data_IF_630520705414
#
_entry.id   IF_630520705414
#
_cell.length_a   1.000
_cell.length_b   1.000
_cell.length_c   1.000
_cell.angle_alpha   90.00
_cell.angle_beta   90.00
_cell.angle_gamma   90.00
#
_symmetry.space_group_name_H-M   'P 1'
#
loop_
_entity.id
_entity.type
_entity.pdbx_description
1 polymer ?
#
# COMPACT_ATOMS: atom_id res chain seq x y z
N UNK A 1 21.75 -1.53 -22.07
CA UNK A 1 21.23 -0.85 -21.29
C UNK A 1 20.37 -1.91 -20.52
N UNK A 2 20.09 -1.34 -18.94
CA UNK A 2 19.50 -2.11 -18.10
C UNK A 2 18.18 -3.48 -18.49
N UNK A 3 17.44 -2.54 -19.07
CA UNK A 3 16.16 -3.25 -19.66
C UNK A 3 16.78 -4.30 -20.59
N UNK A 4 17.47 -4.14 -22.07
CA UNK A 4 17.75 -4.65 -23.18
C UNK A 4 18.96 -6.08 -22.47
N UNK A 5 20.13 -5.56 -21.83
CA UNK A 5 20.18 -6.87 -20.69
C UNK A 5 19.62 -7.77 -19.88
N UNK A 6 18.90 -7.19 -18.95
CA UNK A 6 17.71 -8.02 -18.30
C UNK A 6 16.97 -9.55 -19.13
N UNK A 7 16.40 -8.81 -20.67
CA UNK A 7 16.00 -9.14 -21.52
C UNK A 7 16.72 -10.89 -22.08
N UNK A 8 18.35 -10.06 -22.44
CA UNK A 8 18.94 -11.18 -23.21
C UNK A 8 19.23 -12.10 -22.34
N UNK A 9 19.36 -12.08 -21.09
CA UNK A 9 19.68 -13.16 -19.83
C UNK A 9 18.48 -14.19 -19.82
N UNK A 10 17.27 -13.40 -19.60
CA UNK A 10 15.98 -14.25 -19.63
C UNK A 10 14.66 -13.96 -20.85
N UNK A 11 14.87 -14.61 -22.05
CA UNK A 11 13.92 -14.31 -22.99
C UNK A 11 12.55 -14.80 -23.13
N UNK A 12 12.60 -15.84 -21.79
CA UNK A 12 11.32 -16.00 -21.17
C UNK A 12 10.82 -15.47 -19.89
N UNK A 13 10.59 -14.26 -19.93
CA UNK A 13 9.88 -13.38 -18.90
C UNK A 13 8.84 -12.23 -18.83
N UNK A 14 8.06 -12.06 -17.80
CA UNK A 14 7.45 -10.76 -17.62
C UNK A 14 8.30 -9.84 -16.88
N UNK A 15 8.08 -8.34 -17.99
CA UNK A 15 8.56 -6.93 -17.75
C UNK A 15 8.11 -6.16 -16.92
N UNK A 16 7.93 -5.41 -15.61
CA UNK A 16 7.15 -4.44 -15.31
C UNK A 16 7.84 -3.28 -15.22
N UNK A 17 7.01 -2.03 -16.02
CA UNK A 17 7.94 -0.82 -16.64
C UNK A 17 7.21 -0.34 -15.08
N UNK A 18 7.08 0.09 -14.27
CA UNK A 18 6.40 1.16 -13.27
C UNK A 18 6.50 2.74 -13.59
N UNK A 19 5.57 3.53 -13.69
CA UNK A 19 5.51 4.94 -14.28
C UNK A 19 5.97 5.10 -15.05
N UNK A 20 5.49 5.08 -16.07
CA UNK A 20 6.05 4.68 -17.42
C UNK A 20 5.94 6.15 -18.06
N UNK A 21 5.05 7.04 -17.47
CA UNK A 21 4.81 8.44 -17.99
C UNK A 21 6.46 9.27 -17.04
N UNK A 22 6.90 9.11 -16.60
CA UNK A 22 8.07 9.67 -15.67
C UNK A 22 9.16 9.16 -16.91
N UNK A 23 9.14 8.07 -17.55
CA UNK A 23 10.35 7.92 -18.63
C UNK A 23 10.78 9.11 -19.30
N UNK A 24 12.06 8.90 -19.68
CA UNK A 24 12.45 9.72 -21.09
C UNK A 24 11.87 9.11 -22.03
N UNK A 25 11.58 10.70 -23.52
CA UNK A 25 10.08 9.52 -24.58
C UNK A 25 11.12 8.48 -25.70
N UNK A 26 12.55 8.65 -25.55
CA UNK A 26 12.99 7.80 -26.45
C UNK A 26 12.48 6.28 -25.53
N UNK A 27 12.43 6.11 -24.82
CA UNK A 27 12.20 4.57 -24.40
C UNK A 27 10.79 4.20 -25.00
N UNK A 28 9.70 5.22 -25.10
CA UNK A 28 8.94 4.55 -25.83
C UNK A 28 8.91 4.11 -27.40
N UNK A 29 10.15 4.30 -28.10
CA UNK A 29 10.65 4.27 -29.06
C UNK A 29 11.07 2.53 -29.22
N UNK A 30 11.65 2.04 -28.19
CA UNK A 30 11.93 0.85 -28.19
C UNK A 30 10.89 -0.10 -28.06
N UNK A 31 9.58 0.17 -27.52
CA UNK A 31 8.56 -0.21 -27.44
C UNK A 31 7.93 -0.71 -28.66
N UNK A 32 7.97 1.02 -29.25
CA UNK A 32 7.65 0.27 -30.94
C UNK A 32 8.39 -0.68 -31.97
N UNK A 33 9.77 -0.17 -31.55
CA UNK A 33 10.66 -1.66 -32.27
C UNK A 33 9.75 -2.95 -31.50
N UNK A 34 9.87 -3.11 -30.36
CA UNK A 34 9.59 -4.65 -29.97
C UNK A 34 8.42 -5.36 -30.40
N UNK A 35 6.87 -4.29 -30.29
CA UNK A 35 5.59 -4.61 -30.97
C UNK A 35 5.73 -4.83 -32.56
N UNK A 36 6.36 -4.18 -33.00
CA UNK A 36 6.03 -3.85 -34.66
C UNK A 36 7.14 -5.26 -35.23
N UNK A 37 8.50 -5.67 -34.49
CA UNK A 37 9.39 -6.64 -35.18
C UNK A 37 9.55 -7.64 -34.08
N UNK A 38 9.28 -7.50 -32.99
CA UNK A 38 9.55 -8.57 -31.30
C UNK A 38 10.71 -8.30 -31.36
N UNK A 39 11.59 -7.24 -31.50
CA UNK A 39 12.69 -7.19 -30.99
C UNK A 39 13.44 -5.87 -30.86
N UNK A 40 14.33 -5.59 -29.84
CA UNK A 40 14.50 -4.60 -29.35
C UNK A 40 16.37 -4.39 -30.15
N UNK A 41 16.72 -3.23 -29.97
CA UNK A 41 18.40 -2.80 -30.11
C UNK A 41 18.44 -2.70 -29.02
N UNK A 42 19.69 -3.05 -28.41
CA UNK A 42 20.22 -2.63 -27.47
C UNK A 42 21.79 -1.41 -28.00
N UNK A 43 22.73 -0.97 -26.92
CA UNK A 43 22.89 0.79 -26.84
C UNK A 43 24.21 0.73 -27.92
N UNK A 44 24.45 -0.55 -28.43
CA UNK A 44 25.33 -1.26 -28.93
C UNK A 44 24.57 -1.63 -30.93
N UNK A 45 23.68 -1.33 -30.82
CA UNK A 45 22.76 -1.75 -31.81
C UNK A 45 22.65 -3.36 -32.27
N UNK A 46 22.78 -3.96 -31.40
CA UNK A 46 22.80 -5.54 -31.59
C UNK A 46 21.16 -6.04 -30.98
N UNK A 47 20.58 -6.67 -31.70
CA UNK A 47 18.86 -6.79 -31.82
C UNK A 47 18.94 -7.98 -30.49
N UNK A 48 17.52 -8.12 -29.68
CA UNK A 48 17.23 -8.93 -28.59
C UNK A 48 15.98 -9.20 -29.42
N UNK A 49 15.62 -10.74 -29.18
CA UNK A 49 14.00 -11.17 -28.96
C UNK A 49 13.31 -10.77 -27.72
N UNK A 50 12.16 -10.50 -27.99
CA UNK A 50 11.31 -9.82 -27.48
C UNK A 50 9.89 -10.85 -27.28
N UNK A 51 10.09 -11.70 -28.49
CA UNK A 51 8.52 -12.36 -29.06
C UNK A 51 7.88 -12.81 -27.49
N UNK A 52 8.75 -13.64 -27.03
CA UNK A 52 8.73 -14.49 -25.17
C UNK A 52 8.55 -13.76 -24.37
N UNK A 53 8.19 -12.26 -24.45
CA UNK A 53 8.22 -11.33 -22.87
C UNK A 53 6.95 -10.67 -23.06
N UNK A 54 6.65 -10.69 -21.43
CA UNK A 54 4.71 -10.38 -21.43
C UNK A 54 5.06 -8.88 -20.77
N UNK A 55 4.92 -7.83 -21.22
CA UNK A 55 4.91 -6.17 -20.55
C UNK A 55 4.29 -5.90 -19.51
N UNK A 56 4.52 -5.55 -18.59
CA UNK A 56 3.09 -4.66 -17.87
C UNK A 56 3.49 -3.29 -17.59
N UNK A 57 2.76 -2.72 -18.01
CA UNK A 57 3.23 -1.03 -18.04
C UNK A 57 2.17 -0.77 -16.92
N UNK A 58 3.02 0.67 -16.03
CA UNK A 58 1.68 1.15 -15.24
C UNK A 58 1.98 2.94 -15.29
N UNK A 59 0.89 3.48 -14.76
CA UNK A 59 0.95 5.16 -15.69
C UNK A 59 -0.04 5.52 -14.68
N UNK A 60 -0.08 6.95 -14.14
CA UNK A 60 -1.03 7.85 -13.47
C UNK A 60 -1.52 8.50 -14.17
N UNK A 61 -1.16 8.17 -15.73
CA UNK A 61 -2.24 9.10 -16.36
C UNK A 61 -3.67 9.25 -16.81
N UNK A 62 -4.19 9.85 -16.91
CA UNK A 62 -5.74 10.05 -16.86
C UNK A 62 -6.44 9.59 -15.79
N UNK A 63 -5.81 9.73 -14.77
CA UNK A 63 -6.20 9.24 -13.20
C UNK A 63 -7.82 10.02 -12.56
N UNK A 64 -7.47 11.27 -13.72
CA UNK A 64 -8.68 12.29 -13.11
C UNK A 64 -9.83 11.43 -13.83
N UNK A 65 -9.85 10.93 -14.43
CA UNK A 65 -10.86 10.42 -15.84
C UNK A 65 -11.32 9.04 -14.93
N UNK A 66 -10.56 8.52 -15.00
CA UNK A 66 -10.85 7.44 -13.73
C UNK A 66 -11.40 7.37 -12.68
N UNK A 67 -11.55 8.26 -11.58
CA UNK A 67 -12.19 9.17 -10.54
C UNK A 67 -13.38 9.27 -10.93
N UNK A 68 -13.50 10.38 -12.01
CA UNK A 68 -15.03 10.92 -12.21
C UNK A 68 -15.68 10.10 -12.87
N UNK A 69 -15.19 8.56 -13.68
CA UNK A 69 -16.09 8.55 -14.25
C UNK A 69 -16.05 6.56 -13.75
N UNK A 70 -15.22 6.59 -12.54
CA UNK A 70 -15.45 5.17 -11.53
C UNK A 70 -17.13 4.43 -11.87
N UNK A 71 -18.00 5.45 -11.94
CA UNK A 71 -18.88 4.34 -12.03
C UNK A 71 -20.12 4.43 -13.33
N UNK A 72 -19.03 4.76 -14.34
CA UNK A 72 -19.46 4.73 -15.74
C UNK A 72 -18.30 4.38 -17.02
N UNK A 73 -18.26 3.17 -17.08
CA UNK A 73 -17.50 2.37 -18.08
C UNK A 73 -17.43 3.01 -19.03
N UNK A 74 -17.87 3.01 -19.59
CA UNK A 74 -18.24 3.02 -20.94
C UNK A 74 -17.54 4.85 -21.30
N UNK A 75 -18.21 5.92 -20.39
CA UNK A 75 -17.98 7.27 -20.72
C UNK A 75 -16.24 7.51 -20.25
N UNK A 76 -15.84 6.73 -19.48
CA UNK A 76 -14.50 6.50 -18.98
C UNK A 76 -14.08 6.13 -19.78
N UNK A 77 -13.80 4.67 -20.61
CA UNK A 77 -12.81 4.52 -22.49
C UNK A 77 -12.83 5.62 -23.12
N UNK A 78 -13.96 6.44 -23.19
CA UNK A 78 -14.01 7.26 -24.47
C UNK A 78 -13.49 8.58 -23.62
N UNK A 79 -13.31 8.98 -22.32
CA UNK A 79 -12.60 10.20 -22.31
C UNK A 79 -10.68 9.38 -21.50
N UNK A 80 -10.65 8.10 -21.47
CA UNK A 80 -9.62 7.78 -20.91
C UNK A 80 -8.93 7.96 -22.57
N UNK A 81 -9.31 7.34 -23.42
CA UNK A 81 -8.55 6.98 -24.89
C UNK A 81 -7.87 8.14 -25.34
N UNK A 82 -8.10 9.26 -25.05
CA UNK A 82 -7.36 10.64 -25.87
C UNK A 82 -6.25 10.98 -24.80
N UNK A 83 -6.51 10.42 -23.70
CA UNK A 83 -5.60 11.08 -22.88
C UNK A 83 -4.23 10.12 -23.18
N UNK A 84 -4.42 8.61 -23.13
CA UNK A 84 -3.39 8.03 -23.34
C UNK A 84 -3.52 7.78 -24.52
N UNK A 85 -3.48 8.08 -25.98
CA UNK A 85 -3.12 8.40 -27.18
C UNK A 85 -2.09 9.65 -27.86
N UNK A 86 -2.27 10.65 -26.55
CA UNK A 86 -1.86 11.83 -26.69
C UNK A 86 0.09 11.23 -25.88
N UNK A 87 0.40 10.57 -25.00
CA UNK A 87 1.15 9.82 -24.47
C UNK A 87 1.72 9.03 -25.56
N UNK A 88 1.12 7.86 -25.46
CA UNK A 88 1.73 6.41 -26.12
C UNK A 88 1.29 6.31 -27.41
N UNK A 89 0.98 7.58 -28.24
CA UNK A 89 -0.11 7.24 -29.67
C UNK A 89 -0.63 6.33 -30.33
N UNK A 90 -1.67 6.19 -30.72
CA UNK A 90 -2.32 5.05 -31.59
C UNK A 90 -2.54 3.77 -31.86
N UNK A 91 -0.95 4.01 -32.57
CA UNK A 91 -0.04 2.37 -33.12
C UNK A 91 0.30 1.79 -31.92
N UNK A 92 0.83 2.14 -30.77
CA UNK A 92 1.45 1.86 -29.67
C UNK A 92 0.24 1.18 -28.89
N UNK A 93 -0.77 2.60 -28.60
CA UNK A 93 -2.24 2.10 -27.77
C UNK A 93 -2.96 0.92 -28.27
N UNK A 94 -3.24 1.19 -30.22
CA UNK A 94 -3.60 -0.36 -30.44
C UNK A 94 -3.33 -1.80 -30.11
N UNK A 95 -1.55 -1.39 -29.62
CA UNK A 95 -1.38 -3.45 -29.03
C UNK A 95 -1.34 -3.38 -27.54
N UNK A 96 -1.90 -2.46 -26.82
CA UNK A 96 -2.11 -2.50 -25.59
C UNK A 96 -3.21 -2.82 -25.14
N UNK A 97 -3.38 -3.79 -23.89
CA UNK A 97 -4.88 -3.88 -23.39
C UNK A 97 -4.44 -3.16 -21.99
N UNK A 98 -5.47 -2.08 -21.91
CA UNK A 98 -5.70 -1.15 -20.86
C UNK A 98 -6.79 -1.42 -19.83
N UNK A 99 -6.34 -1.95 -18.58
CA UNK A 99 -6.44 -2.11 -17.44
C UNK A 99 -6.94 -0.58 -16.59
N UNK A 100 -7.90 -0.36 -16.47
CA UNK A 100 -8.03 0.73 -15.62
C UNK A 100 -8.44 0.35 -14.11
N UNK A 101 -7.61 0.96 -13.46
CA UNK A 101 -7.73 0.79 -11.90
C UNK A 101 -9.04 1.21 -10.95
N UNK A 102 -9.55 0.89 -10.75
CA UNK A 102 -10.47 2.42 -10.07
C UNK A 102 -10.06 2.65 -8.43
N UNK A 103 -10.21 3.83 -8.04
CA UNK A 103 -9.99 4.03 -6.75
C UNK A 103 -10.66 2.87 -5.62
N UNK A 104 -10.03 2.94 -4.48
CA UNK A 104 -11.01 2.11 -3.74
C UNK A 104 -12.05 2.82 -3.35
N UNK A 105 -13.19 1.65 -2.86
CA UNK A 105 -14.28 2.90 -2.30
C UNK A 105 -14.08 2.34 -0.85
N UNK A 106 -15.06 3.64 -0.06
CA UNK A 106 -14.95 3.63 1.28
C UNK A 106 -15.17 2.20 1.81
N UNK A 107 -16.19 1.42 1.44
CA UNK A 107 -16.57 0.10 2.12
C UNK A 107 -15.13 -0.85 1.65
N UNK A 108 -14.54 -1.19 0.54
CA UNK A 108 -13.26 -1.23 0.75
C UNK A 108 -11.94 -1.17 1.53
N UNK A 109 -11.51 0.14 1.66
CA UNK A 109 -10.89 0.59 2.68
C UNK A 109 -11.24 0.78 3.90
N UNK A 110 -12.67 0.71 4.35
CA UNK A 110 -12.90 0.40 6.10
C UNK A 110 -12.23 -1.54 6.19
N UNK A 111 -12.74 -2.39 4.95
CA UNK A 111 -12.30 -3.51 5.26
C UNK A 111 -10.95 -3.90 5.44
N UNK A 112 -10.30 -2.83 4.32
CA UNK A 112 -8.48 -3.24 5.11
C UNK A 112 -8.09 -2.96 5.74
N UNK A 113 -8.82 -1.60 6.37
CA UNK A 113 -8.62 -0.73 7.97
C UNK A 113 -8.32 -1.70 9.32
N UNK A 114 -9.70 -2.47 8.81
CA UNK A 114 -10.49 -3.55 10.25
C UNK A 114 -9.04 -4.38 10.07
N UNK A 115 -9.11 -4.91 8.89
CA UNK A 115 -7.66 -6.19 9.10
C UNK A 115 -6.51 -5.92 9.48
N UNK A 116 -6.16 -4.98 9.49
CA UNK A 116 -5.21 -3.90 9.56
C UNK A 116 -4.64 -4.03 11.42
N UNK A 117 -6.10 -3.66 12.07
CA UNK A 117 -5.97 -3.11 13.22
C UNK A 117 -6.20 -4.65 13.78
N UNK A 118 -6.93 -5.41 13.35
CA UNK A 118 -7.07 -7.18 13.66
C UNK A 118 -6.20 -7.76 13.88
N UNK A 119 -4.93 -7.58 13.20
CA UNK A 119 -3.81 -7.83 12.93
C UNK A 119 -2.93 -7.43 13.94
N UNK A 120 -3.17 -6.37 14.29
CA UNK A 120 -2.53 -5.12 15.52
C UNK A 120 -2.88 -5.69 17.00
N UNK A 121 -4.20 -5.78 16.91
CA UNK A 121 -4.91 -6.32 18.25
C UNK A 121 -4.14 -7.92 18.41
N UNK A 122 -4.27 -8.21 17.53
CA UNK A 122 -3.77 -10.12 17.68
C UNK A 122 -1.79 -9.78 18.25
N UNK A 123 -1.60 -9.47 17.43
CA UNK A 123 -0.11 -8.85 17.76
C UNK A 123 0.32 -8.77 19.31
N UNK A 124 -0.47 -7.29 19.64
CA UNK A 124 -0.67 -7.09 21.36
C UNK A 124 -1.20 -8.01 22.19
N UNK A 125 -2.00 -8.70 21.86
CA UNK A 125 -2.41 -9.68 23.04
C UNK A 125 -1.31 -11.03 22.83
N UNK A 126 -0.80 -11.34 22.03
CA UNK A 126 0.15 -12.19 21.47
C UNK A 126 1.21 -12.37 22.99
N UNK A 127 1.70 -10.69 22.24
CA UNK A 127 3.09 -10.61 22.75
C UNK A 127 3.00 -10.09 24.74
N UNK A 128 1.88 -9.16 24.73
CA UNK A 128 1.69 -8.74 26.24
C UNK A 128 1.12 -9.71 27.25
N UNK A 129 0.25 -10.05 26.29
CA UNK A 129 -1.26 -11.08 27.41
C UNK A 129 -1.97 -10.10 27.73
N UNK A 130 -2.45 -9.02 27.21
CA UNK A 130 -3.19 -7.71 27.80
C UNK A 130 -4.27 -7.80 26.75
N UNK A 131 -5.70 -7.62 27.55
CA UNK A 131 -6.86 -6.86 26.73
C UNK A 131 -6.38 -5.85 26.19
N UNK A 132 -6.76 -5.67 25.01
CA UNK A 132 -6.62 -5.00 23.69
C UNK A 132 -8.25 -4.29 23.32
N UNK A 133 -8.18 -3.19 23.76
CA UNK A 133 -9.46 -2.17 22.81
C UNK A 133 -9.47 -1.53 22.15
N UNK A 134 -9.75 -1.03 21.06
CA UNK A 134 -9.56 -0.34 19.99
C UNK A 134 -10.94 0.60 19.27
N UNK A 135 -11.06 1.67 20.26
CA UNK A 135 -12.28 1.96 19.85
C UNK A 135 -12.75 3.01 18.66
N UNK A 136 -13.78 2.33 17.90
CA UNK A 136 -14.52 3.20 16.81
C UNK A 136 -13.64 4.48 15.88
N UNK A 137 -13.39 5.31 17.03
CA UNK A 137 -13.13 6.60 16.86
C UNK A 137 -11.49 6.17 15.91
N UNK A 138 -10.80 4.89 16.39
CA UNK A 138 -9.63 5.07 15.69
C UNK A 138 -9.89 4.89 14.24
N UNK A 139 -10.33 3.76 13.61
CA UNK A 139 -10.71 3.60 11.96
C UNK A 139 -11.40 4.85 11.88
N UNK A 140 -12.34 5.69 12.17
CA UNK A 140 -12.96 6.62 11.84
C UNK A 140 -11.76 7.87 11.51
N UNK A 141 -11.05 8.40 12.43
CA UNK A 141 -9.60 8.72 12.40
C UNK A 141 -8.70 8.69 11.17
N UNK A 142 -8.00 7.01 11.08
CA UNK A 142 -7.79 6.77 9.62
C UNK A 142 -8.12 6.76 8.52
N UNK A 143 -9.25 6.87 8.51
CA UNK A 143 -10.68 6.58 6.64
C UNK A 143 -10.38 8.49 6.96
N UNK A 144 -10.60 9.10 8.05
CA UNK A 144 -10.38 10.59 7.54
C UNK A 144 -9.12 11.19 7.09
N UNK A 145 -8.17 10.55 7.73
CA UNK A 145 -6.40 10.74 6.95
C UNK A 145 -6.37 10.60 5.70
N UNK A 146 -6.76 9.59 5.13
CA UNK A 146 -6.50 8.66 4.22
C UNK A 146 -7.31 9.58 3.06
N UNK A 147 -8.27 9.44 3.28
CA UNK A 147 -9.46 10.17 2.44
C UNK A 147 -9.09 11.85 1.94
N UNK A 148 -8.24 12.42 2.92
CA UNK A 148 -8.05 13.85 2.64
C UNK A 148 -6.67 14.05 1.97
N UNK A 149 -6.03 12.78 1.78
CA UNK A 149 -4.75 13.20 1.36
C UNK A 149 -4.93 12.47 -0.23
N UNK A 150 -3.97 13.10 -1.17
CA UNK A 150 -4.03 12.91 -2.43
C UNK A 150 -3.80 11.74 -3.12
N UNK A 151 -2.94 11.19 -2.23
CA UNK A 151 -2.45 9.20 -2.52
C UNK A 151 -3.46 8.39 -1.98
N UNK A 152 -4.34 8.63 -1.53
CA UNK A 152 -5.37 7.84 -0.72
C UNK A 152 -4.92 6.69 -0.19
N UNK A 153 -5.03 5.76 -1.09
CA UNK A 153 -4.82 3.95 0.07
C UNK A 153 -3.09 3.65 0.36
N UNK A 154 -2.39 4.50 -0.59
CA UNK A 154 -0.92 4.54 0.00
C UNK A 154 -0.61 5.37 1.37
N UNK A 155 -1.14 6.16 1.96
CA UNK A 155 -1.08 6.70 3.09
C UNK A 155 -1.70 5.88 3.90
N UNK A 156 -2.24 4.98 3.90
CA UNK A 156 -2.75 4.02 4.52
C UNK A 156 -1.48 3.64 5.90
N UNK A 157 -0.65 3.02 5.19
CA UNK A 157 0.86 2.31 6.27
C UNK A 157 1.02 4.27 6.38
N UNK A 158 1.67 4.97 5.95
CA UNK A 158 1.78 5.99 6.78
C UNK A 158 0.87 6.24 7.91
N UNK A 159 -0.13 6.36 7.69
CA UNK A 159 -0.85 7.07 8.66
C UNK A 159 -1.00 6.06 9.99
N UNK A 160 -1.06 5.02 9.77
CA UNK A 160 -0.94 3.77 11.00
C UNK A 160 0.18 3.44 11.25
N UNK A 161 1.87 3.23 10.92
CA UNK A 161 3.01 3.70 11.22
C UNK A 161 3.62 4.64 11.75
N UNK A 162 2.82 6.21 10.83
CA UNK A 162 3.92 7.27 11.50
C UNK A 162 2.83 8.03 12.76
N UNK A 163 1.70 8.24 12.31
CA UNK A 163 0.66 8.41 13.13
C UNK A 163 0.06 7.78 14.54
N UNK A 164 -0.30 6.92 14.23
CA UNK A 164 -0.96 5.93 15.30
C UNK A 164 -0.30 5.44 16.16
N UNK A 165 1.03 4.74 14.72
CA UNK A 165 1.84 3.21 16.20
C UNK A 165 3.04 4.25 17.15
N UNK A 166 3.19 5.57 16.76
CA UNK A 166 4.49 6.08 17.72
C UNK A 166 3.50 6.69 19.19
N UNK A 167 2.23 6.93 19.69
CA UNK A 167 1.91 6.83 20.92
C UNK A 167 2.09 5.70 21.86
N UNK A 168 1.58 4.51 20.98
CA UNK A 168 1.44 2.95 21.40
C UNK A 168 2.84 2.74 21.97
N UNK A 169 3.56 2.51 21.07
CA UNK A 169 5.15 1.93 21.00
C UNK A 169 6.07 2.93 22.18
N UNK A 170 5.68 4.21 22.58
CA UNK A 170 6.20 4.75 23.83
C UNK A 170 5.82 4.41 25.13
N UNK A 171 4.89 4.06 25.03
CA UNK A 171 4.24 3.84 26.37
C UNK A 171 4.57 1.67 26.77
N UNK A 172 4.60 1.41 25.34
CA UNK A 172 5.13 -0.27 25.22
C UNK A 172 6.14 -0.12 25.61
N UNK A 173 6.94 0.81 25.45
CA UNK A 173 8.86 0.81 25.92
C UNK A 173 8.99 1.24 27.09
N UNK A 174 8.73 2.04 27.41
CA UNK A 174 7.93 2.42 29.28
C UNK A 174 7.49 1.46 30.30
N UNK A 175 6.73 0.59 29.33
CA UNK A 175 6.40 -0.55 30.48
C UNK A 175 7.20 -1.66 30.40
N UNK A 176 7.80 -1.85 29.60
CA UNK A 176 8.77 -2.98 29.15
C UNK A 176 10.01 -2.73 30.15
N UNK A 177 10.57 -1.16 29.88
CA UNK A 177 12.16 -0.81 30.65
C UNK A 177 11.57 -0.73 32.42
N UNK A 178 10.51 -0.83 32.52
CA UNK A 178 9.73 -0.42 33.84
C UNK A 178 9.73 -1.89 34.45
N UNK A 179 9.58 -3.20 33.88
CA UNK A 179 8.98 -4.57 33.80
C UNK A 179 7.91 -4.65 34.44
N UNK A 180 7.14 -3.43 33.68
CA UNK A 180 5.43 -4.05 34.40
C UNK A 180 5.11 -4.38 33.58
N UNK A 181 3.97 -5.57 33.43
CA UNK A 181 2.80 -6.05 33.15
C UNK A 181 1.86 -5.25 32.84
N UNK A 182 1.39 -5.70 31.45
CA UNK A 182 -0.21 -5.28 31.06
C UNK A 182 -1.23 -5.23 31.09
N UNK A 183 -2.48 -4.87 31.66
CA UNK A 183 -3.60 -5.73 31.86
C UNK A 183 -4.53 -5.13 30.65
N UNK A 184 -4.44 -4.01 30.39
CA UNK A 184 -5.36 -3.69 28.94
C UNK A 184 -4.61 -2.43 28.66
N UNK A 185 -4.58 -2.37 27.10
CA UNK A 185 -4.00 -1.83 25.92
C UNK A 185 -5.78 -1.09 25.36
N UNK A 186 -5.75 0.45 25.38
CA UNK A 186 -6.89 1.09 24.74
C UNK A 186 -6.36 1.91 23.72
N UNK A 187 -6.69 1.87 22.56
CA UNK A 187 -6.03 2.67 21.58
C UNK A 187 -7.55 3.53 21.37
N UNK A 188 -7.02 4.76 21.16
CA UNK A 188 -8.57 5.64 20.79
C UNK A 188 -8.24 6.65 20.04
N UNK A 189 -8.56 7.52 19.57
CA UNK A 189 -8.82 9.04 18.51
C UNK A 189 -9.13 10.35 19.30
N UNK A 190 -8.78 11.51 19.80
CA UNK A 190 -9.53 12.74 20.45
C UNK A 190 -8.80 13.81 20.09
N UNK A 191 -9.38 14.47 19.49
CA UNK A 191 -9.31 16.22 18.63
C UNK A 191 -7.99 15.39 17.54
N UNK A 192 -8.68 15.26 16.96
CA UNK A 192 -7.93 14.65 15.45
C UNK A 192 -6.36 13.53 15.51
N UNK A 193 -5.84 13.16 17.51
CA UNK A 193 -5.22 12.73 17.68
C UNK A 193 -5.11 11.33 17.98
N UNK A 194 -4.14 10.62 17.48
CA UNK A 194 -4.17 9.29 18.22
C UNK A 194 -4.01 9.18 19.52
N UNK A 195 -4.51 8.25 20.33
CA UNK A 195 -4.32 8.40 21.76
C UNK A 195 -4.08 6.64 22.26
N UNK A 196 -3.32 6.19 23.18
CA UNK A 196 -2.57 4.60 23.58
C UNK A 196 -2.96 4.95 25.48
N UNK A 197 -3.73 4.54 26.45
CA UNK A 197 -3.89 4.35 27.29
C UNK A 197 -3.91 2.82 27.72
N UNK A 198 -3.02 2.68 29.32
CA UNK A 198 -2.77 1.56 29.35
C UNK A 198 -2.94 1.28 30.88
N UNK A 199 -3.46 0.31 31.14
CA UNK A 199 -3.57 -0.51 32.84
C UNK A 199 -2.48 -1.16 33.27
N UNK A 200 -1.78 -1.32 34.15
CA UNK A 200 -0.97 -2.43 35.04
C UNK A 200 -1.98 -3.04 35.26
N UNK A 201 -1.32 -4.66 35.20
CA UNK A 201 -2.07 -5.55 36.25
C UNK A 201 -1.68 -5.60 37.21
N UNK A 202 -2.37 -5.67 38.40
CA UNK A 202 -2.60 -5.77 39.63
C UNK A 202 -1.39 -6.50 39.42
N UNK A 203 -0.55 -6.57 40.80
CA UNK A 203 0.43 -7.63 41.48
C UNK A 203 -0.49 -7.96 42.51
N UNK A 204 -0.97 -9.71 42.13
CA UNK A 204 -1.39 -9.87 43.63
C UNK A 204 -0.60 -10.33 44.33
N UNK A 205 -0.08 -9.32 45.25
CA UNK A 205 1.08 -9.38 46.75
C UNK A 205 -0.11 -9.67 47.77
N UNK A 206 -0.75 -10.80 47.63
CA UNK A 206 -1.68 -11.17 48.68
C UNK A 206 -1.70 -12.64 48.74
N UNK A 207 -0.63 -13.22 48.62
CA UNK A 207 -0.59 -15.07 49.78
C UNK A 207 0.76 -15.49 50.19
N UNK A 208 1.37 -14.59 51.28
CA UNK A 208 2.10 -15.41 52.07
C UNK A 208 1.79 -14.61 53.39
N UNK A 209 0.67 -15.06 53.44
CA UNK A 209 0.83 -15.55 54.95
C UNK A 209 1.13 -16.31 55.76
N UNK A 210 1.79 -17.28 56.22
CA UNK A 210 2.61 -17.65 57.13
C UNK A 210 1.09 -18.17 58.41
N UNK A 211 1.17 -19.67 58.09
CA UNK A 211 0.74 -20.40 59.33
C UNK A 211 2.17 -21.38 59.76
N UNK A 212 3.21 -20.94 60.49
CA UNK A 212 4.02 -21.73 61.41
C UNK A 212 3.71 -21.34 62.73
N UNK A 213 2.65 -22.52 62.85
CA UNK A 213 1.92 -22.79 64.47
C UNK A 213 2.51 -23.91 64.63
N UNK A 214 3.73 -24.52 66.05
CA UNK A 214 4.16 -25.70 66.85
C UNK A 214 4.16 -26.97 66.36
#
# INVERSE_FOLDING_TARGET
>A
GVLTEAIRQKPYSVVLLDEVEKAHPDVLNLFYQSFDKGEMADGEGRLIDCKNIVFFLTSNLGYQVIVEHADDPETMQEELYPVLADFFKPALLARMEVVPYLPLSKETLATIIAGKLARLDNVLRSRFGAEVVIEPEVTDEIMSRVTRAENGARMLESVIDGDMLPPLSLLLLQKMAANTAIARIRLSAVDDAFTADMEDAQNDESVTKDETVL
#
